data_IF_964179806420
#
_entry.id   IF_964179806420
#
_cell.length_a   1.000
_cell.length_b   1.000
_cell.length_c   1.000
_cell.angle_alpha   90.00
_cell.angle_beta   90.00
_cell.angle_gamma   90.00
#
_symmetry.space_group_name_H-M   'P 1'
#
loop_
_entity.id
_entity.type
_entity.pdbx_description
1 polymer ?
#
# COMPACT_ATOMS: atom_id res chain seq x y z
N UNK A 1 4.78 7.47 -9.49
CA UNK A 1 3.94 8.95 -9.85
C UNK A 1 4.21 9.48 -7.90
N UNK A 2 4.58 10.76 -8.62
CA UNK A 2 4.63 11.72 -6.82
C UNK A 2 3.48 12.78 -6.54
N UNK A 3 3.16 12.54 -5.37
CA UNK A 3 1.80 13.74 -5.39
C UNK A 3 2.48 14.79 -4.82
N UNK A 4 1.93 15.68 -4.70
CA UNK A 4 1.67 17.28 -4.04
C UNK A 4 1.10 17.40 -3.17
N UNK A 5 0.52 18.18 -2.18
CA UNK A 5 0.28 18.65 -0.75
C UNK A 5 -1.20 17.99 -0.93
N UNK A 6 -1.79 18.83 -2.63
CA UNK A 6 -3.72 18.80 -2.42
C UNK A 6 -3.66 17.31 -2.89
N UNK A 7 -3.22 16.80 -3.86
CA UNK A 7 -3.21 15.80 -4.10
C UNK A 7 -3.50 14.48 -3.07
N UNK A 8 -2.32 14.66 -2.17
CA UNK A 8 -2.53 13.98 -0.79
C UNK A 8 -3.28 14.17 -0.24
N UNK A 9 -4.16 15.36 0.13
CA UNK A 9 -5.29 15.59 0.54
C UNK A 9 -6.44 14.77 0.26
N UNK A 10 -6.70 15.18 -0.77
CA UNK A 10 -7.57 14.57 -2.24
C UNK A 10 -7.53 12.88 -1.94
N UNK A 11 -6.35 12.24 -1.84
CA UNK A 11 -6.23 10.71 -1.87
C UNK A 11 -6.48 10.38 -0.28
N UNK A 12 -6.27 11.30 0.48
CA UNK A 12 -6.87 10.74 1.96
C UNK A 12 -8.33 10.66 2.06
N UNK A 13 -8.79 11.58 1.65
CA UNK A 13 -10.24 11.85 1.84
C UNK A 13 -11.27 10.56 0.87
N UNK A 14 -10.35 10.23 -0.07
CA UNK A 14 -10.85 9.24 -1.12
C UNK A 14 -10.18 7.60 -1.25
N UNK A 15 -9.70 7.66 0.11
CA UNK A 15 -8.95 6.27 0.55
C UNK A 15 -10.02 4.95 0.53
N UNK A 16 -11.71 5.61 0.90
CA UNK A 16 -12.27 4.57 0.65
C UNK A 16 -13.19 4.10 -0.65
N UNK A 17 -13.21 4.98 -1.27
CA UNK A 17 -12.99 5.07 -2.61
C UNK A 17 -12.71 4.46 -3.60
N UNK A 18 -10.94 4.47 -3.59
CA UNK A 18 -10.07 4.12 -3.83
C UNK A 18 -10.03 2.15 -3.41
N UNK A 19 -10.14 2.22 -2.56
CA UNK A 19 -10.65 0.59 -1.85
C UNK A 19 -11.82 0.34 -2.39
N UNK A 20 -12.73 0.41 -2.72
CA UNK A 20 -14.08 0.25 -3.49
C UNK A 20 -13.45 -0.05 -4.77
N UNK A 21 -13.29 0.71 -5.52
CA UNK A 21 -12.26 0.84 -6.96
C UNK A 21 -11.68 -0.99 -7.02
N UNK A 22 -10.89 -0.88 -6.29
CA UNK A 22 -9.91 -2.12 -6.26
C UNK A 22 -11.03 -3.32 -6.11
N UNK A 23 -11.48 -3.08 -5.07
CA UNK A 23 -12.45 -4.43 -4.87
C UNK A 23 -13.56 -4.63 -6.14
N UNK A 24 -14.19 -3.66 -6.63
CA UNK A 24 -14.91 -4.22 -7.62
C UNK A 24 -14.25 -4.27 -9.27
N UNK A 25 -12.75 -4.18 -9.21
CA UNK A 25 -12.27 -4.60 -10.30
C UNK A 25 -11.56 -5.89 -9.92
N UNK A 26 -11.35 -6.25 -8.99
CA UNK A 26 -10.83 -7.49 -8.38
C UNK A 26 -12.14 -8.59 -8.56
N UNK A 27 -13.33 -8.24 -8.10
CA UNK A 27 -14.20 -9.09 -8.42
C UNK A 27 -14.53 -9.10 -9.94
N UNK A 28 -14.64 -8.03 -10.77
CA UNK A 28 -14.42 -8.14 -12.13
C UNK A 28 -13.82 -8.83 -12.75
N UNK A 29 -12.61 -9.37 -11.96
CA UNK A 29 -11.86 -10.75 -12.57
C UNK A 29 -11.38 -12.02 -12.16
N UNK A 30 -12.76 -12.08 -11.11
CA UNK A 30 -12.66 -12.83 -10.60
C UNK A 30 -12.25 -13.73 -8.97
N UNK A 31 -11.74 -12.19 -8.52
CA UNK A 31 -11.65 -12.50 -6.94
C UNK A 31 -12.47 -12.00 -6.08
N UNK A 32 -13.59 -12.35 -5.72
CA UNK A 32 -14.37 -12.33 -4.87
C UNK A 32 -14.40 -11.77 -3.35
N UNK A 33 -15.05 -10.65 -3.21
CA UNK A 33 -14.62 -10.19 -2.29
C UNK A 33 -15.44 -8.44 -1.66
N UNK A 34 -16.29 -8.31 -0.45
CA UNK A 34 -17.01 -7.37 -0.04
C UNK A 34 -16.21 -6.15 0.28
N UNK A 35 -15.43 -6.15 1.17
CA UNK A 35 -14.83 -5.42 1.83
C UNK A 35 -13.63 -5.27 2.19
N UNK A 36 -12.48 -4.95 2.66
CA UNK A 36 -10.95 -5.13 2.66
C UNK A 36 -10.65 -6.00 3.82
N UNK A 37 -10.87 -6.18 4.73
CA UNK A 37 -10.99 -7.81 5.30
C UNK A 37 -11.07 -9.07 4.69
N UNK A 38 -11.62 -9.25 3.50
CA UNK A 38 -12.35 -9.91 2.43
C UNK A 38 -10.18 -10.42 2.05
N UNK A 39 -9.51 -9.63 1.63
CA UNK A 39 -8.36 -9.72 1.12
C UNK A 39 -7.00 -9.63 2.37
N UNK A 40 -7.49 -9.38 3.76
CA UNK A 40 -6.27 -9.05 4.64
C UNK A 40 -5.48 -10.60 4.03
N UNK A 41 -5.93 -11.74 4.11
CA UNK A 41 -5.51 -13.27 3.89
C UNK A 41 -5.42 -13.44 2.49
N UNK A 42 -5.69 -12.52 1.40
CA UNK A 42 -5.98 -12.81 0.20
C UNK A 42 -4.89 -11.81 -0.61
N UNK A 43 -3.62 -11.09 0.28
CA UNK A 43 -2.96 -10.24 -0.38
C UNK A 43 -2.34 -11.03 -1.56
N UNK A 44 -2.12 -12.16 -1.73
CA UNK A 44 -1.50 -12.32 -3.02
C UNK A 44 -2.61 -12.58 -4.00
N UNK A 45 -3.74 -12.41 -4.13
CA UNK A 45 -4.57 -12.43 -5.40
C UNK A 45 -4.61 -11.27 -5.57
N UNK A 46 -4.61 -10.46 -5.05
CA UNK A 46 -4.16 -8.66 -5.21
C UNK A 46 -2.81 -8.71 -6.13
N UNK A 47 -1.77 -8.73 -5.72
CA UNK A 47 -0.79 -9.46 -6.48
C UNK A 47 -0.86 -10.40 -7.58
N UNK A 48 -1.68 -11.49 -7.86
CA UNK A 48 -2.09 -11.65 -9.05
C UNK A 48 -2.60 -11.16 -10.02
N UNK A 49 -3.24 -10.43 -9.67
CA UNK A 49 -4.57 -9.39 -10.53
C UNK A 49 -3.56 -8.49 -10.81
N UNK A 50 -1.99 -7.64 -10.20
CA UNK A 50 -1.54 -6.51 -11.12
C UNK A 50 -0.27 -7.20 -11.43
N UNK A 51 0.35 -8.57 -11.76
CA UNK A 51 0.85 -9.64 -11.96
C UNK A 51 0.21 -9.41 -13.81
N UNK A 52 -1.13 -10.30 -13.80
CA UNK A 52 -1.66 -10.38 -15.26
C UNK A 52 -2.51 -9.43 -15.61
N UNK A 53 -3.07 -8.53 -14.85
CA UNK A 53 -3.97 -7.73 -15.33
C UNK A 53 -3.41 -6.22 -15.86
N UNK A 54 -2.78 -5.75 -14.98
CA UNK A 54 -2.46 -4.64 -14.99
C UNK A 54 -2.00 -3.83 -15.92
N UNK A 55 -1.22 -4.09 -17.09
CA UNK A 55 -1.13 -3.75 -18.35
C UNK A 55 -2.08 -4.64 -19.31
N UNK A 56 -3.41 -5.08 -19.07
CA UNK A 56 -4.65 -4.71 -19.84
C UNK A 56 -5.28 -3.15 -20.17
N UNK A 57 -5.12 -2.55 -18.97
CA UNK A 57 -5.91 -1.33 -18.65
C UNK A 57 -5.09 0.05 -19.09
N UNK A 58 -6.14 1.04 -20.16
CA UNK A 58 -5.60 2.05 -19.97
C UNK A 58 -4.64 2.99 -18.87
N UNK A 59 -3.71 3.99 -19.27
CA UNK A 59 -3.09 5.12 -18.10
C UNK A 59 -4.19 5.33 -17.03
N UNK A 60 -5.44 5.61 -17.14
CA UNK A 60 -6.70 6.42 -16.61
C UNK A 60 -6.72 5.47 -15.38
N UNK A 61 -6.93 4.02 -15.98
CA UNK A 61 -7.18 3.46 -15.39
C UNK A 61 -5.83 2.82 -14.16
N UNK A 62 -4.99 2.03 -14.93
CA UNK A 62 -3.64 2.13 -14.09
C UNK A 62 -3.39 3.50 -13.31
N UNK A 63 -3.42 4.88 -13.12
CA UNK A 63 -3.16 5.49 -12.17
C UNK A 63 -4.24 5.11 -10.88
N UNK A 64 -5.40 5.25 -11.40
CA UNK A 64 -6.29 4.84 -10.11
C UNK A 64 -5.77 3.58 -9.74
N UNK A 65 -6.02 2.24 -10.25
CA UNK A 65 -4.93 1.10 -9.74
C UNK A 65 -3.85 1.58 -8.78
N UNK A 66 -3.08 2.15 -9.39
CA UNK A 66 -1.72 2.88 -8.51
C UNK A 66 -2.60 3.44 -6.83
N UNK A 67 -3.03 4.16 -7.15
CA UNK A 67 -4.28 4.80 -6.02
C UNK A 67 -4.89 4.14 -5.07
N UNK A 68 -5.36 3.10 -5.48
CA UNK A 68 -5.90 2.05 -5.11
C UNK A 68 -5.20 1.13 -4.28
N UNK A 69 -3.98 1.01 -4.52
CA UNK A 69 -2.98 0.11 -4.11
C UNK A 69 -2.88 1.16 -2.64
N UNK A 70 -1.91 2.37 -3.20
CA UNK A 70 -1.97 2.47 -1.99
C UNK A 70 -2.85 2.94 -0.74
N UNK A 71 -4.30 3.02 -1.29
CA UNK A 71 -5.35 2.73 -0.49
C UNK A 71 -5.42 1.85 0.42
N UNK A 72 -5.13 0.74 -0.11
CA UNK A 72 -5.78 -0.73 0.40
C UNK A 72 -4.34 -0.60 1.34
N UNK A 73 -3.05 -0.56 1.49
CA UNK A 73 -2.24 -1.15 2.23
C UNK A 73 -2.28 0.26 3.31
N UNK A 74 -2.22 1.63 2.64
CA UNK A 74 -2.26 2.51 3.41
C UNK A 74 -3.37 2.22 4.76
N UNK A 75 -4.44 1.55 4.57
CA UNK A 75 -5.96 1.39 5.57
C UNK A 75 -5.26 0.32 6.29
N UNK A 76 -4.88 -1.03 5.77
CA UNK A 76 -4.51 -2.10 6.38
C UNK A 76 -3.39 -1.78 7.80
N UNK A 77 -2.31 -0.79 6.98
CA UNK A 77 -1.15 -0.72 8.12
C UNK A 77 -1.62 0.21 9.15
N UNK A 78 -2.50 1.07 8.37
CA UNK A 78 -3.33 2.19 9.81
C UNK A 78 -4.26 0.93 10.50
N UNK A 79 -5.04 0.01 10.45
CA UNK A 79 -5.67 -0.34 10.86
C UNK A 79 -5.11 -1.37 12.41
N UNK A 80 -3.96 -1.94 11.63
CA UNK A 80 -2.86 -3.21 12.57
C UNK A 80 -1.77 -2.45 13.42
N UNK A 81 -1.94 -1.30 12.91
CA UNK A 81 0.12 -0.24 13.77
C UNK A 81 -0.99 0.64 14.21
N UNK A 82 -2.04 1.45 13.69
CA UNK A 82 -2.10 2.46 14.24
C UNK A 82 -1.01 4.30 13.25
N UNK A 83 -1.36 5.18 14.10
CA UNK A 83 -0.41 6.25 13.30
C UNK A 83 -1.33 6.86 12.00
N UNK A 84 -0.46 7.95 11.46
CA UNK A 84 -0.91 9.27 10.17
C UNK A 84 -0.05 9.12 9.06
N UNK A 85 -1.35 8.82 8.19
CA UNK A 85 -0.53 9.53 6.90
C UNK A 85 0.15 10.61 6.64
N UNK A 86 1.44 10.52 5.95
CA UNK A 86 1.91 11.61 5.21
C UNK A 86 2.56 11.48 4.01
N UNK A 87 2.82 12.33 3.51
CA UNK A 87 3.46 12.08 1.84
C UNK A 87 5.33 11.94 2.14
N UNK A 88 5.71 11.08 1.85
CA UNK A 88 6.90 10.74 2.31
C UNK A 88 8.00 12.28 1.65
N UNK A 89 8.78 12.52 2.75
CA UNK A 89 9.51 14.03 2.26
C UNK A 89 10.77 13.14 0.90
N UNK A 90 11.33 14.38 0.16
CA UNK A 90 12.44 14.06 -0.93
C UNK A 90 13.78 13.49 -0.52
N UNK A 91 14.01 13.18 0.43
CA UNK A 91 15.22 12.81 1.34
C UNK A 91 14.85 11.08 1.46
N UNK A 92 13.43 10.49 0.88
CA UNK A 92 12.99 9.30 0.93
C UNK A 92 13.18 8.55 0.27
N UNK A 93 13.84 7.27 0.11
CA UNK A 93 13.36 5.96 -0.90
C UNK A 93 12.33 6.31 -1.99
N UNK A 94 11.57 6.53 -1.30
CA UNK A 94 9.71 6.58 -1.77
C UNK A 94 9.18 7.86 -1.81
N UNK A 95 10.44 9.18 -2.32
CA UNK A 95 9.93 10.24 -2.07
C UNK A 95 8.52 10.45 -3.09
N UNK A 96 7.30 11.39 -2.39
CA UNK A 96 5.79 11.80 -3.04
C UNK A 96 5.24 10.91 -2.65
N UNK A 97 4.96 9.47 -1.89
CA UNK A 97 4.19 8.45 -1.74
C UNK A 97 3.50 8.58 -0.55
N UNK A 98 2.04 8.18 -0.52
CA UNK A 98 1.89 7.97 0.91
C UNK A 98 2.79 6.92 1.73
N UNK A 99 2.75 7.70 3.06
CA UNK A 99 3.51 7.03 3.97
C UNK A 99 2.65 6.79 5.48
N UNK A 100 2.80 6.14 6.10
CA UNK A 100 2.24 5.93 7.70
C UNK A 100 3.51 6.54 8.11
N UNK A 101 3.32 7.42 9.30
CA UNK A 101 4.33 7.89 10.45
C UNK A 101 3.55 7.53 12.06
N UNK A 102 4.27 7.79 13.02
CA UNK A 102 3.39 7.73 14.48
C UNK A 102 2.63 6.32 14.36
N UNK A 103 3.41 5.44 14.16
CA UNK A 103 2.13 4.18 14.15
C UNK A 103 3.33 3.26 14.68
N UNK A 104 2.78 1.88 15.48
CA UNK A 104 3.60 1.29 16.21
C UNK A 104 4.12 1.38 17.85
N UNK A 105 5.36 0.81 18.01
CA UNK A 105 5.93 1.41 19.11
C UNK A 105 7.43 1.44 18.04
N UNK A 106 7.81 2.54 17.64
CA UNK A 106 9.59 2.76 17.28
C UNK A 106 9.67 3.91 16.60
N UNK A 107 10.08 4.99 17.48
CA UNK A 107 11.60 5.76 16.72
C UNK A 107 13.08 5.01 16.31
N UNK A 108 13.35 5.36 15.55
CA UNK A 108 14.47 4.31 15.25
C UNK A 108 16.07 4.86 16.14
N UNK A 109 16.86 4.13 15.88
CA UNK A 109 18.23 4.22 17.22
C UNK A 109 18.60 5.13 17.54
N UNK A 110 18.19 6.64 16.60
CA UNK A 110 18.65 7.70 16.65
C UNK A 110 17.57 8.54 17.21
N UNK A 111 16.24 8.42 17.94
CA UNK A 111 15.19 8.78 18.17
C UNK A 111 14.48 9.34 16.74
N UNK A 112 14.60 8.97 15.72
CA UNK A 112 13.53 9.84 14.51
C UNK A 112 12.39 8.73 13.91
N UNK A 113 11.32 9.38 13.85
CA UNK A 113 9.93 8.68 13.39
C UNK A 113 10.20 7.82 12.09
N UNK A 114 10.55 6.46 12.37
CA UNK A 114 10.11 5.96 10.94
C UNK A 114 9.19 5.75 10.28
N UNK A 115 8.78 5.99 9.25
CA UNK A 115 7.99 6.25 8.00
C UNK A 115 7.84 4.61 7.30
N UNK A 116 6.88 4.26 7.41
CA UNK A 116 6.54 2.77 6.50
C UNK A 116 5.58 3.13 5.47
N UNK A 117 5.84 2.47 4.27
CA UNK A 117 4.37 2.48 3.16
C UNK A 117 5.28 1.09 2.15
N UNK A 118 4.23 0.58 1.53
CA UNK A 118 4.49 -0.47 -0.10
C UNK A 118 4.46 0.48 -0.97
N UNK A 119 5.64 0.93 -1.26
CA UNK A 119 5.59 1.88 -2.84
C UNK A 119 5.47 0.89 -3.59
N UNK A 120 4.37 1.68 -4.65
CA UNK A 120 3.79 0.54 -5.70
C UNK A 120 4.85 0.59 -6.66
N UNK A 121 5.81 1.47 -7.28
CA UNK A 121 6.69 1.53 -7.90
C UNK A 121 7.59 0.36 -7.95
N UNK A 122 8.53 0.85 -6.22
CA UNK A 122 9.27 -0.60 -6.18
C UNK A 122 9.07 -1.54 -5.74
N UNK A 123 7.43 -2.14 -5.44
CA UNK A 123 7.04 -3.40 -5.26
C UNK A 123 6.71 -3.64 -6.79
N UNK A 124 6.17 -3.09 -7.79
CA UNK A 124 5.63 -3.80 -8.98
C UNK A 124 7.16 -3.78 -9.44
N UNK A 125 8.35 -2.76 -10.08
CA UNK A 125 9.31 -3.17 -10.83
C UNK A 125 10.11 -4.10 -10.02
N UNK A 126 9.72 -4.62 -8.93
CA UNK A 126 10.47 -5.32 -8.56
C UNK A 126 10.15 -7.04 -8.81
N UNK A 127 8.60 -7.07 -8.93
CA UNK A 127 7.98 -8.48 -9.19
C UNK A 127 7.63 -8.26 -11.30
N UNK A 128 7.94 -7.07 -11.76
CA UNK A 128 8.13 -7.31 -13.04
C UNK A 128 9.43 -7.50 -13.39
N UNK A 129 10.96 -7.21 -13.18
CA UNK A 129 11.85 -7.56 -13.29
C UNK A 129 12.07 -8.64 -12.31
N UNK A 130 11.80 -9.46 -11.53
CA UNK A 130 11.56 -10.30 -10.81
C UNK A 130 12.51 -10.40 -10.21
N UNK A 131 13.09 -9.07 -9.98
CA UNK A 131 14.08 -8.83 -8.33
C UNK A 131 13.90 -9.22 -6.88
N UNK A 132 12.65 -8.90 -6.66
CA UNK A 132 11.83 -9.11 -5.57
C UNK A 132 11.85 -10.69 -5.17
N UNK A 133 12.59 -11.31 -4.04
CA UNK A 133 12.62 -12.51 -3.71
C UNK A 133 11.56 -12.85 -2.44
N UNK A 134 10.45 -12.35 -2.52
CA UNK A 134 9.35 -12.26 -1.59
C UNK A 134 7.48 -11.78 -2.20
N UNK A 135 6.64 -12.23 -1.93
CA UNK A 135 5.42 -11.75 -1.69
C UNK A 135 5.13 -10.93 -1.21
N UNK A 136 4.28 -10.05 -2.14
CA UNK A 136 3.38 -8.75 -1.26
C UNK A 136 3.13 -9.09 0.13
N UNK A 137 2.31 -10.38 0.22
CA UNK A 137 2.00 -10.77 1.42
C UNK A 137 2.84 -10.93 2.70
N UNK A 138 4.15 -11.41 2.16
CA UNK A 138 5.31 -11.54 2.75
C UNK A 138 6.27 -10.29 3.14
N UNK A 139 5.81 -9.58 2.16
CA UNK A 139 6.28 -7.80 2.87
C UNK A 139 5.33 -7.30 3.60
N UNK A 140 4.42 -7.11 3.30
CA UNK A 140 3.07 -7.19 4.42
C UNK A 140 3.32 -7.86 5.63
N UNK A 141 3.42 -8.98 5.38
CA UNK A 141 3.85 -9.69 7.05
C UNK A 141 5.03 -9.50 7.49
N UNK A 142 5.95 -9.03 6.89
CA UNK A 142 7.13 -8.22 7.21
C UNK A 142 7.22 -7.24 8.18
N UNK A 143 6.38 -6.01 7.49
CA UNK A 143 5.98 -4.96 7.81
C UNK A 143 5.41 -4.71 9.28
N UNK A 144 4.34 -6.16 9.27
CA UNK A 144 3.62 -6.13 10.11
C UNK A 144 4.47 -6.67 11.65
N UNK A 145 4.81 -7.76 11.49
CA UNK A 145 5.63 -8.87 12.40
C UNK A 145 6.83 -7.25 13.04
N UNK A 146 7.71 -6.81 11.78
CA UNK A 146 8.70 -5.97 12.42
C UNK A 146 8.49 -4.48 13.60
N UNK A 147 6.82 -3.99 13.31
CA UNK A 147 6.48 -2.67 13.76
C UNK A 147 5.22 -3.06 14.90
N UNK A 148 4.59 -4.31 14.91
CA UNK A 148 3.59 -4.35 15.84
C UNK A 148 4.69 -4.57 17.11
N UNK A 149 3.61 -3.69 18.49
CA UNK A 149 4.21 -3.57 19.84
C UNK A 149 4.49 -5.04 20.33
N UNK A 150 5.65 -5.46 20.96
CA UNK A 150 5.32 -6.45 21.53
C UNK A 150 4.25 -6.40 23.02
N UNK A 151 3.29 -7.61 22.60
CA UNK A 151 2.02 -7.43 23.72
C UNK A 151 2.83 -7.30 25.29
N UNK A 152 2.07 -6.01 25.68
CA UNK A 152 2.11 -5.42 27.24
C UNK A 152 1.94 -6.43 27.75
#
# INVERSE_FOLDING_TARGET
MKMNKKEFTDFVESIDSHINFLISILNDNGFEGENIRDFDNRINDIQEFYETKYFIYDEIVQNKLRLSFWAFFAKLLTEKLGGELRIAPKSDYCEGTPQLINFGNKFDKKGKRKWIGIGFDSWFNGIIEKKLLGTLEGTVEHVLQYYTPPLA
#
